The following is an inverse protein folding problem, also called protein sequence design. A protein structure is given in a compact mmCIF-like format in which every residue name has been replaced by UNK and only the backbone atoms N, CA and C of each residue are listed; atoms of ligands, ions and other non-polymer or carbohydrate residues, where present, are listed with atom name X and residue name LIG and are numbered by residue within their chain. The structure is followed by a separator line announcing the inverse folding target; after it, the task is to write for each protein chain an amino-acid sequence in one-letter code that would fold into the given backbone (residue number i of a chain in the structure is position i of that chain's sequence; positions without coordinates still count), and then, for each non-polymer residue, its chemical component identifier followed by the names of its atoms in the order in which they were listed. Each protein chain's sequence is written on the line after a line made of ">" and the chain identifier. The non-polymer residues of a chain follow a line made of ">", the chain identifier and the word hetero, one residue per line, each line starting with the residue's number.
data_IF_090783901940
#
_entry.id   IF_090783901940
#
_cell.length_a   1.000
_cell.length_b   1.000
_cell.length_c   1.000
_cell.angle_alpha   90.00
_cell.angle_beta   90.00
_cell.angle_gamma   90.00
#
_symmetry.space_group_name_H-M   'P 1'
#
loop_
_entity.id
_entity.type
_entity.pdbx_description
1 polymer ?
#
# COMPACT_ATOMS: atom_id res chain seq x y z
N UNK A 1 -16.45 6.96 -5.54
CA UNK A 1 -16.04 8.05 -6.71
C UNK A 1 -14.99 9.23 -6.20
N UNK A 2 -15.69 10.10 -4.85
CA UNK A 2 -14.88 11.11 -4.29
C UNK A 2 -13.26 10.66 -3.75
N UNK A 3 -12.96 9.57 -2.98
CA UNK A 3 -12.15 9.46 -2.58
C UNK A 3 -11.08 9.22 -3.72
N UNK A 4 -11.31 8.39 -5.18
CA UNK A 4 -10.47 8.80 -6.04
C UNK A 4 -10.33 9.66 -6.91
N UNK A 5 -11.24 11.15 -7.06
CA UNK A 5 -11.13 12.23 -7.95
C UNK A 5 -11.49 11.98 -9.13
N UNK A 6 -12.81 10.50 -9.49
CA UNK A 6 -12.85 10.34 -10.69
C UNK A 6 -14.28 11.39 -10.96
N UNK A 7 -15.10 11.72 -9.74
CA UNK A 7 -16.42 13.14 -10.32
C UNK A 7 -16.79 13.08 -11.56
N UNK A 8 -14.91 14.32 -11.99
CA UNK A 8 -15.47 14.84 -13.54
C UNK A 8 -14.98 14.06 -14.52
N UNK A 9 -15.45 12.67 -14.44
CA UNK A 9 -14.71 11.75 -15.85
C UNK A 9 -16.26 10.87 -16.09
N UNK A 10 -16.96 11.13 -14.88
CA UNK A 10 -18.40 10.66 -15.18
C UNK A 10 -19.32 10.37 -16.18
N UNK A 11 -19.64 9.43 -16.92
CA UNK A 11 -20.33 9.30 -18.07
C UNK A 11 -18.97 9.57 -19.11
N UNK A 12 -18.02 10.08 -18.86
CA UNK A 12 -16.66 9.65 -20.18
C UNK A 12 -16.87 8.23 -20.71
N UNK A 13 -16.36 7.66 -21.76
CA UNK A 13 -15.68 6.81 -22.04
C UNK A 13 -14.79 5.93 -22.08
N UNK A 14 -14.39 4.84 -20.99
CA UNK A 14 -13.59 4.25 -21.17
C UNK A 14 -12.18 4.02 -21.33
N UNK A 15 -12.91 3.71 -22.85
CA UNK A 15 -12.21 3.48 -24.33
C UNK A 15 -10.90 2.16 -23.81
N UNK A 16 -10.41 2.09 -25.69
CA UNK A 16 -9.26 1.08 -25.12
C UNK A 16 -7.56 1.84 -24.79
N UNK A 17 -6.79 1.23 -23.52
CA UNK A 17 -5.50 1.51 -23.57
C UNK A 17 -4.57 1.91 -24.65
N UNK A 18 -3.94 2.96 -24.46
CA UNK A 18 -3.01 3.71 -25.25
C UNK A 18 -4.05 4.01 -26.96
N UNK A 19 -4.79 3.78 -26.82
CA UNK A 19 -5.62 4.24 -28.17
C UNK A 19 -6.60 5.32 -27.97
N UNK A 20 -7.70 5.49 -27.20
CA UNK A 20 -9.11 6.22 -26.98
C UNK A 20 -9.61 6.41 -25.23
N UNK A 21 -10.49 6.96 -24.87
CA UNK A 21 -10.93 7.07 -23.87
C UNK A 21 -10.12 8.12 -22.91
N UNK A 22 -10.27 6.99 -21.53
CA UNK A 22 -9.65 7.62 -20.49
C UNK A 22 -7.85 7.49 -20.39
N UNK A 23 -7.08 8.42 -19.75
CA UNK A 23 -6.00 8.23 -19.81
C UNK A 23 -5.22 7.27 -18.80
N UNK A 24 -4.09 6.61 -19.07
CA UNK A 24 -3.57 5.77 -18.15
C UNK A 24 -3.67 5.89 -16.85
N UNK A 25 -3.44 7.10 -16.00
CA UNK A 25 -3.91 7.34 -14.67
C UNK A 25 -4.94 7.21 -14.01
N UNK A 26 -5.95 7.50 -14.92
CA UNK A 26 -7.26 7.86 -14.83
C UNK A 26 -8.02 6.57 -14.81
N UNK A 27 -7.57 5.73 -15.49
CA UNK A 27 -7.79 4.05 -16.11
C UNK A 27 -7.40 3.33 -14.36
N UNK A 28 -6.31 3.58 -14.26
CA UNK A 28 -5.40 2.76 -12.76
C UNK A 28 -6.06 3.62 -11.75
N UNK A 29 -6.51 4.83 -11.62
CA UNK A 29 -7.86 5.17 -10.53
C UNK A 29 -9.44 4.43 -10.75
N UNK A 30 -9.88 4.19 -11.77
CA UNK A 30 -11.01 3.99 -11.56
C UNK A 30 -10.99 2.18 -11.65
N UNK A 31 -10.14 1.72 -11.84
CA UNK A 31 -9.50 0.28 -11.24
C UNK A 31 -9.73 -0.15 -9.85
N UNK A 32 -8.90 0.59 -9.35
CA UNK A 32 -8.66 0.70 -8.05
C UNK A 32 -10.02 1.56 -7.04
N UNK A 33 -10.58 1.99 -8.25
CA UNK A 33 -12.22 2.37 -7.32
C UNK A 33 -13.49 1.29 -7.18
N UNK A 34 -13.05 0.31 -8.62
CA UNK A 34 -14.16 -0.74 -8.52
C UNK A 34 -13.51 -1.82 -7.58
N UNK A 35 -12.65 -2.17 -7.83
CA UNK A 35 -11.95 -2.95 -6.15
C UNK A 35 -12.55 -2.33 -4.91
N UNK A 36 -12.04 -1.69 -4.63
CA UNK A 36 -12.53 -0.65 -3.38
C UNK A 36 -14.53 -0.83 -3.59
N UNK A 37 -15.26 -0.26 -4.14
CA UNK A 37 -16.23 -0.31 -4.18
C UNK A 37 -17.24 -2.46 -3.99
N UNK A 38 -16.17 -3.24 -4.18
CA UNK A 38 -16.52 -4.22 -3.60
C UNK A 38 -16.85 -4.29 -2.13
N UNK A 39 -16.33 -3.40 -1.36
CA UNK A 39 -15.94 -3.19 -0.11
C UNK A 39 -15.42 -4.29 0.73
N UNK A 40 -14.29 -4.94 0.37
CA UNK A 40 -13.96 -5.95 0.66
C UNK A 40 -12.97 -5.82 2.19
N UNK A 41 -12.87 -6.88 2.79
CA UNK A 41 -12.22 -6.68 4.28
C UNK A 41 -10.70 -6.69 4.14
N UNK A 42 -10.23 -7.17 3.13
CA UNK A 42 -9.13 -7.33 3.09
C UNK A 42 -8.46 -6.84 1.60
N UNK A 43 -7.44 -5.61 1.41
CA UNK A 43 -7.43 -5.41 -0.04
C UNK A 43 -5.96 -5.70 -0.27
N UNK A 44 -5.30 -6.38 -1.41
CA UNK A 44 -3.94 -6.32 -1.75
C UNK A 44 -3.83 -5.29 -3.19
N UNK A 45 -2.81 -4.70 -3.19
CA UNK A 45 -2.70 -3.75 -4.19
C UNK A 45 -0.91 -3.97 -4.60
N UNK A 46 -0.58 -4.51 -6.12
CA UNK A 46 0.59 -4.72 -6.61
C UNK A 46 1.15 -3.18 -6.63
N UNK A 47 1.89 -2.84 -6.53
CA UNK A 47 2.15 -1.01 -7.23
C UNK A 47 1.07 -0.56 -7.04
N UNK A 48 0.63 0.31 -6.54
CA UNK A 48 -0.62 1.16 -7.20
C UNK A 48 -0.42 2.04 -7.03
N UNK A 49 0.51 2.67 -7.17
CA UNK A 49 1.49 4.12 -7.72
C UNK A 49 2.09 3.84 -9.00
N UNK A 50 2.39 2.84 -9.65
CA UNK A 50 3.53 3.03 -10.49
C UNK A 50 2.53 3.24 -11.67
N UNK A 51 3.50 4.13 -12.36
CA UNK A 51 2.50 5.24 -13.29
C UNK A 51 1.65 6.34 -13.32
N UNK A 52 1.81 6.71 -12.15
CA UNK A 52 1.38 7.94 -11.86
C UNK A 52 2.30 9.18 -11.70
N UNK A 53 1.81 9.92 -11.85
CA UNK A 53 2.59 11.14 -11.39
C UNK A 53 2.03 11.27 -9.91
N UNK A 54 3.06 12.45 -9.18
CA UNK A 54 3.31 12.34 -7.68
C UNK A 54 2.02 12.83 -7.26
N UNK A 55 0.83 13.63 -7.78
CA UNK A 55 -0.53 13.91 -7.58
C UNK A 55 -1.51 12.58 -7.70
N UNK A 56 -1.81 12.17 -8.54
CA UNK A 56 -2.15 10.92 -8.87
C UNK A 56 -2.01 9.82 -7.56
N UNK A 57 -0.64 9.42 -7.63
CA UNK A 57 -0.43 8.78 -6.51
C UNK A 57 -0.69 8.97 -4.99
N UNK A 58 -0.63 10.35 -4.74
CA UNK A 58 -0.93 10.63 -3.48
C UNK A 58 -2.50 10.88 -3.66
N UNK A 59 -3.42 10.71 -4.63
CA UNK A 59 -4.97 10.90 -4.37
C UNK A 59 -5.41 8.74 -4.15
N UNK A 60 -4.55 8.00 -4.53
CA UNK A 60 -4.51 6.86 -4.48
C UNK A 60 -4.18 6.37 -3.24
N UNK A 61 -2.97 6.65 -2.28
CA UNK A 61 -2.52 6.63 -1.22
C UNK A 61 -3.26 7.11 -0.17
N UNK A 62 -4.39 8.58 -0.27
CA UNK A 62 -4.94 8.85 0.85
C UNK A 62 -6.48 8.13 0.44
N UNK A 63 -6.40 7.46 -0.31
CA UNK A 63 -7.82 6.89 -0.67
C UNK A 63 -7.44 4.64 -0.18
N UNK A 64 -6.07 4.73 -0.05
CA UNK A 64 -6.09 3.07 0.72
C UNK A 64 -6.20 3.77 1.98
N UNK A 65 -5.44 4.92 2.59
CA UNK A 65 -5.44 5.47 3.95
C UNK A 65 -6.43 5.54 4.71
N UNK A 66 -7.71 6.39 3.72
CA UNK A 66 -9.07 6.20 4.36
C UNK A 66 -9.48 4.97 4.35
N UNK A 67 -9.31 4.21 3.71
CA UNK A 67 -9.67 2.50 3.70
C UNK A 67 -9.33 1.89 4.42
N UNK A 68 -8.18 2.19 5.41
CA UNK A 68 -7.36 1.12 6.21
C UNK A 68 -8.25 2.08 7.48
N UNK A 69 -8.23 3.29 7.62
CA UNK A 69 -9.01 3.98 9.05
C UNK A 69 -10.50 3.75 9.02
N UNK A 70 -10.89 2.93 7.96
CA UNK A 70 -12.58 2.36 9.09
C UNK A 70 -11.96 0.67 9.04
N UNK A 71 -10.60 0.38 9.63
CA UNK A 71 -10.76 -0.93 9.89
C UNK A 71 -10.85 -1.92 9.09
N UNK A 72 -10.47 -1.68 7.72
CA UNK A 72 -10.06 -2.80 6.83
C UNK A 72 -8.48 -2.96 6.69
N UNK A 73 -8.37 -4.22 6.54
CA UNK A 73 -6.68 -4.46 5.78
C UNK A 73 -6.18 -4.33 4.65
N UNK A 74 -5.10 -3.23 4.10
CA UNK A 74 -4.24 -3.64 3.02
C UNK A 74 -3.00 -3.74 2.99
N UNK A 75 -2.87 -4.58 1.72
CA UNK A 75 -1.30 -5.10 1.63
C UNK A 75 -1.01 -4.47 0.62
N UNK A 76 -0.24 -3.63 0.58
CA UNK A 76 0.34 -3.41 -0.83
C UNK A 76 1.77 -3.54 -0.99
N UNK A 77 2.36 -3.37 -2.11
CA UNK A 77 4.16 -2.90 -2.19
C UNK A 77 3.66 -1.43 -3.13
N UNK A 78 5.21 -0.97 -3.05
CA UNK A 78 5.49 -0.05 -3.50
C UNK A 78 6.87 0.84 -3.70
N UNK A 79 6.72 0.43 -5.35
CA UNK A 79 8.06 0.74 -5.88
C UNK A 79 8.29 2.37 -5.78
N UNK A 80 9.37 2.76 -4.92
CA UNK A 80 9.72 3.96 -4.88
C UNK A 80 8.77 5.24 -4.44
N UNK A 81 7.97 5.43 -3.16
CA UNK A 81 7.61 6.10 -2.38
C UNK A 81 8.11 7.42 -2.67
N UNK A 82 6.96 8.44 -2.93
CA UNK A 82 7.10 9.51 -2.74
C UNK A 82 7.34 9.82 -1.17
N UNK A 83 7.51 11.33 -0.85
CA UNK A 83 8.39 11.93 0.40
C UNK A 83 7.33 11.47 0.96
N UNK A 84 5.64 12.05 0.34
CA UNK A 84 4.21 11.86 1.26
C UNK A 84 3.82 10.80 1.47
N UNK A 85 4.11 9.88 0.40
CA UNK A 85 3.65 8.59 0.56
C UNK A 85 4.43 7.95 2.27
N UNK A 86 5.76 8.28 1.84
CA UNK A 86 6.81 7.43 3.08
C UNK A 86 6.29 7.65 4.48
N UNK A 87 5.97 9.39 4.59
CA UNK A 87 5.54 10.13 5.86
C UNK A 87 3.77 9.34 6.48
N UNK A 88 3.38 8.93 5.45
CA UNK A 88 2.16 8.45 6.23
C UNK A 88 2.37 7.14 6.86
N UNK A 89 3.28 6.71 6.92
CA UNK A 89 3.14 5.31 7.45
C UNK A 89 3.86 5.44 9.38
N UNK A 90 3.48 4.92 10.18
CA UNK A 90 3.29 5.42 10.89
C UNK A 90 4.31 4.86 12.35
N UNK A 91 4.66 3.86 11.74
CA UNK A 91 6.10 3.16 12.59
C UNK A 91 7.43 3.37 12.01
N UNK A 92 8.56 3.93 12.99
CA UNK A 92 9.95 3.81 13.02
C UNK A 92 10.41 2.77 13.51
N UNK A 93 12.15 2.34 13.42
CA UNK A 93 12.86 1.92 14.29
C UNK A 93 13.50 3.05 15.06
N UNK A 94 13.24 2.95 16.77
CA UNK A 94 13.80 3.90 17.78
C UNK A 94 15.45 4.19 17.58
N UNK A 95 16.00 5.16 17.26
CA UNK A 95 17.78 5.63 16.59
C UNK A 95 17.87 5.65 15.51
N UNK A 96 16.69 5.26 14.54
CA UNK A 96 17.02 5.59 13.04
C UNK A 96 17.03 6.93 13.01
N UNK A 97 17.81 7.37 12.20
CA UNK A 97 17.95 8.78 11.40
C UNK A 97 16.90 9.10 10.53
N UNK A 98 15.89 10.04 11.23
CA UNK A 98 14.85 10.85 10.34
C UNK A 98 15.38 10.99 8.62
N UNK A 99 14.45 10.64 7.90
CA UNK A 99 14.90 11.00 6.65
C UNK A 99 15.06 12.64 6.12
N UNK A 100 16.00 13.07 5.81
CA UNK A 100 15.91 14.70 5.04
C UNK A 100 15.27 15.14 4.14
N UNK A 101 14.72 16.04 4.14
CA UNK A 101 13.87 16.83 3.44
C UNK A 101 14.63 16.78 1.87
N UNK A 102 13.47 16.55 0.69
CA UNK A 102 14.38 15.98 -0.97
C UNK A 102 14.85 15.14 -0.69
N UNK A 103 14.86 14.61 -0.07
CA UNK A 103 15.99 12.90 0.11
C UNK A 103 14.77 11.38 -0.53
N UNK A 104 15.38 10.99 -0.92
CA UNK A 104 14.73 9.92 -1.78
C UNK A 104 14.43 9.06 -0.97
N UNK A 105 13.03 8.48 -0.60
CA UNK A 105 13.13 7.80 0.39
C UNK A 105 13.04 5.97 0.06
N UNK A 106 13.61 5.61 -0.84
CA UNK A 106 13.60 4.75 -1.24
C UNK A 106 15.10 4.21 -0.84
N UNK A 107 16.10 5.32 -1.71
CA UNK A 107 17.53 5.13 -1.26
C UNK A 107 17.75 5.50 0.50
N UNK A 108 17.08 6.26 1.11
CA UNK A 108 16.78 6.70 2.44
C UNK A 108 16.75 5.03 3.24
N UNK A 109 15.98 4.54 2.85
CA UNK A 109 15.45 2.81 3.80
C UNK A 109 16.31 1.83 2.93
N UNK A 110 17.23 1.87 1.78
CA UNK A 110 17.99 1.09 1.64
C UNK A 110 19.58 1.47 2.47
N UNK A 111 20.17 2.56 3.04
CA UNK A 111 20.80 3.19 3.81
C UNK A 111 20.47 2.85 4.86
N UNK A 112 18.91 3.28 5.73
CA UNK A 112 19.00 2.89 7.05
C UNK A 112 18.87 1.58 7.39
N UNK A 113 18.51 0.58 6.54
CA UNK A 113 18.14 -1.19 7.02
C UNK A 113 19.57 -1.73 6.55
N UNK A 114 20.74 -0.79 6.52
CA UNK A 114 22.05 -1.86 6.00
C UNK A 114 22.68 -2.16 7.73
N UNK A 115 23.29 -3.23 6.95
CA UNK A 115 24.48 -3.66 8.20
C UNK A 115 25.60 -2.67 8.75
N UNK A 116 26.14 -1.96 7.47
CA UNK A 116 26.34 -0.79 8.54
C UNK A 116 26.07 0.03 8.95
N UNK A 117 24.67 0.73 8.98
CA UNK A 117 23.43 1.11 9.66
C UNK A 117 23.16 0.26 11.33
N UNK A 118 23.13 -1.09 11.07
CA UNK A 118 23.16 -1.71 12.46
C UNK A 118 24.35 -1.98 13.25
N UNK A 119 25.69 -1.53 12.39
CA UNK A 119 26.92 -1.42 13.57
C UNK A 119 27.02 -0.31 14.02
N UNK A 120 26.46 0.75 13.31
CA UNK A 120 27.08 2.15 13.27
C UNK A 120 25.64 2.57 14.36
N UNK A 121 24.35 2.01 15.08
CA UNK A 121 23.43 2.14 16.18
C UNK A 121 23.81 0.99 17.20
N UNK A 122 24.65 0.25 16.85
CA UNK A 122 24.62 -0.86 18.07
C UNK A 122 23.48 -1.99 18.07
N UNK A 123 23.12 -2.22 16.83
CA UNK A 123 21.46 -2.64 16.90
C UNK A 123 21.41 -3.76 16.60
N UNK A 124 20.58 -4.48 16.39
CA UNK A 124 20.74 -5.61 15.05
C UNK A 124 19.08 -6.03 15.00
N UNK A 125 18.35 -4.98 13.84
CA UNK A 125 17.24 -4.87 13.44
C UNK A 125 15.85 -6.28 13.59
N UNK A 126 16.62 -7.60 13.10
CA UNK A 126 15.81 -9.08 13.47
C UNK A 126 15.79 -9.15 14.59
N UNK A 127 16.67 -8.86 15.91
CA UNK A 127 16.26 -8.99 17.19
C UNK A 127 15.43 -8.10 17.75
N UNK A 128 15.35 -6.72 17.02
CA UNK A 128 14.49 -5.57 17.76
C UNK A 128 13.10 -6.20 17.16
N UNK A 129 13.24 -6.50 16.03
CA UNK A 129 11.34 -6.92 15.71
C UNK A 129 11.24 -8.25 16.44
N UNK A 130 12.07 -9.78 16.21
CA UNK A 130 11.77 -10.83 17.33
C UNK A 130 11.23 -10.30 18.53
N UNK A 131 11.86 -9.32 19.32
CA UNK A 131 11.61 -9.18 20.81
C UNK A 131 10.47 -8.06 20.86
N UNK A 132 10.15 -7.48 19.63
CA UNK A 132 8.91 -6.21 19.41
C UNK A 132 7.45 -6.98 19.72
N UNK A 133 6.44 -6.04 20.43
CA UNK A 133 5.32 -6.01 20.24
C UNK A 133 4.42 -6.59 19.13
N UNK A 134 5.04 -5.44 17.73
CA UNK A 134 4.58 -6.21 16.78
C UNK A 134 4.96 -7.48 16.16
N UNK A 135 6.32 -8.11 16.27
CA UNK A 135 6.12 -9.67 15.88
C UNK A 135 5.56 -10.73 16.66
N UNK A 136 5.11 -10.02 18.09
CA UNK A 136 4.20 -10.88 18.80
C UNK A 136 2.31 -10.95 18.43
N UNK A 137 2.00 -9.62 18.56
CA UNK A 137 0.52 -9.68 17.76
C UNK A 137 0.75 -10.15 16.26
N UNK A 138 1.62 -10.45 15.33
CA UNK A 138 1.79 -10.75 14.24
C UNK A 138 2.08 -12.04 14.01
N UNK A 139 2.48 -12.97 15.19
CA UNK A 139 2.47 -14.59 15.88
C UNK A 139 1.00 -14.94 16.29
N UNK A 140 0.75 -14.07 16.77
CA UNK A 140 -0.58 -14.06 17.73
C UNK A 140 -1.67 -14.21 16.47
N UNK A 141 -1.57 -13.12 15.92
CA UNK A 141 -2.57 -13.03 14.39
C UNK A 141 -2.48 -14.56 13.52
N UNK A 142 -1.53 -14.95 13.24
CA UNK A 142 -1.08 -16.00 12.48
C UNK A 142 -1.51 -16.81 13.20
N UNK A 143 -1.61 -17.51 14.13
CA UNK A 143 -1.85 -18.86 15.02
C UNK A 143 -3.62 -18.42 15.03
N UNK A 144 -4.30 -17.11 15.07
CA UNK A 144 -5.69 -16.86 15.06
C UNK A 144 -6.42 -17.55 13.88
N UNK A 145 -5.65 -16.25 13.05
CA UNK A 145 -5.91 -16.69 11.43
C UNK A 145 -5.60 -18.23 10.98
N UNK A 146 -4.81 -19.03 11.19
CA UNK A 146 -4.35 -20.40 10.80
C UNK A 146 -5.88 -21.05 11.17
N UNK A 147 -6.65 -20.92 12.13
CA UNK A 147 -8.11 -21.47 12.54
C UNK A 147 -9.24 -20.94 11.93
N UNK A 148 -9.48 -21.72 10.58
CA UNK A 148 -10.63 -21.44 9.89
C UNK A 148 -12.15 -20.88 10.92
N UNK A 149 -12.59 -20.03 10.94
CA UNK A 149 -13.83 -20.27 11.85
C UNK A 149 -14.93 -20.91 11.72
N UNK A 150 -15.44 -21.78 12.94
CA UNK A 150 -16.22 -22.82 12.65
C UNK A 150 -17.42 -22.27 11.45
N UNK A 151 -17.84 -21.70 11.08
CA UNK A 151 -18.52 -21.23 9.99
C UNK A 151 -18.21 -20.43 8.70
N UNK A 152 -16.89 -19.99 8.12
CA UNK A 152 -15.97 -19.82 7.57
C UNK A 152 -16.51 -20.42 6.25
N UNK A 153 -16.88 -20.33 5.08
CA UNK A 153 -17.17 -20.39 3.16
C UNK A 153 -16.07 -19.69 2.78
N UNK A 154 -15.00 -20.82 2.58
CA UNK A 154 -13.83 -20.51 1.61
C UNK A 154 -14.37 -18.84 1.10
N UNK A 155 -13.63 -17.88 1.19
CA UNK A 155 -13.55 -16.61 0.61
C UNK A 155 -13.25 -16.94 -0.22
N UNK A 156 -13.85 -16.51 -1.74
CA UNK A 156 -13.52 -16.41 -3.36
C UNK A 156 -12.13 -15.54 -3.52
N UNK A 157 -10.97 -15.67 -3.12
CA UNK A 157 -10.20 -14.71 -3.51
C UNK A 157 -11.10 -14.46 -5.43
N UNK A 158 -11.24 -13.22 -5.73
CA UNK A 158 -11.85 -12.51 -6.50
C UNK A 158 -10.06 -12.06 -7.12
N UNK A 159 -9.46 -12.50 -7.87
CA UNK A 159 -8.26 -12.25 -8.05
C UNK A 159 -8.81 -11.54 -9.53
N UNK A 160 -9.05 -10.29 -9.31
CA UNK A 160 -9.46 -9.26 -10.52
C UNK A 160 -8.55 -9.40 -11.35
N UNK A 161 -8.68 -9.95 -12.71
CA UNK A 161 -7.76 -10.30 -14.25
C UNK A 161 -6.89 -8.76 -13.98
N UNK A 162 -7.82 -7.63 -13.57
CA UNK A 162 -6.93 -6.28 -13.96
C UNK A 162 -6.47 -5.91 -13.61
N UNK A 163 -5.55 -6.37 -12.29
CA UNK A 163 -4.22 -5.87 -12.08
C UNK A 163 -2.78 -6.28 -12.72
N UNK A 164 -2.86 -7.02 -13.76
CA UNK A 164 -1.83 -7.69 -14.46
C UNK A 164 -1.38 -6.86 -15.56
N UNK A 165 -2.07 -6.03 -16.29
CA UNK A 165 -2.40 -5.35 -17.78
C UNK A 165 -2.40 -4.24 -17.58
N UNK A 166 -1.65 -3.38 -16.98
CA UNK A 166 -0.83 -2.21 -17.53
C UNK A 166 1.07 -1.70 -17.14
#
# INVERSE_FOLDING_TARGET
>A
MELVELNSLRGSLVGLPGVDGLSTEQRKRLTIAVELVANPSIIFMDEPTSGLDARAAAIVMRAVRNTVDTGRTVVCTIHQPSIDIFESFDESVPGVPKIKEGYNPATWMLEVSSAAMETQLDVNFAEIYSNSDLCRRNQELNVELSIPAPASTRVPIILSRTSQSF
#
